data_IF_808200188509
#
_entry.id   IF_808200188509
#
_cell.length_a   1.000
_cell.length_b   1.000
_cell.length_c   1.000
_cell.angle_alpha   90.00
_cell.angle_beta   90.00
_cell.angle_gamma   90.00
#
_symmetry.space_group_name_H-M   'P 1'
#
loop_
_entity.id
_entity.type
_entity.pdbx_description
1 polymer ?
#
# COMPACT_ATOMS: atom_id res chain seq x y z
N UNK A 1 5.81 -16.16 -11.66
CA UNK A 1 5.43 -15.01 -11.51
C UNK A 1 4.71 -14.39 -13.01
N UNK A 2 3.07 -13.99 -12.87
CA UNK A 2 2.85 -13.21 -14.26
C UNK A 2 2.78 -11.98 -13.41
N UNK A 3 3.59 -11.01 -14.93
CA UNK A 3 3.97 -9.47 -14.93
C UNK A 3 2.90 -8.79 -15.49
N UNK A 4 2.98 -7.57 -15.18
CA UNK A 4 2.32 -6.39 -16.10
C UNK A 4 3.16 -5.26 -16.11
N UNK A 5 2.81 -4.34 -17.05
CA UNK A 5 3.26 -3.13 -16.84
C UNK A 5 2.41 -2.18 -16.04
N UNK A 6 3.39 -1.60 -14.97
CA UNK A 6 2.29 -0.84 -13.90
C UNK A 6 1.95 0.69 -14.30
N UNK A 7 1.25 0.85 -15.32
CA UNK A 7 0.56 1.86 -15.72
C UNK A 7 1.44 2.95 -16.32
N UNK A 8 1.60 4.15 -16.87
CA UNK A 8 2.22 5.02 -16.85
C UNK A 8 4.26 5.09 -16.41
N UNK A 9 4.69 4.42 -15.31
CA UNK A 9 5.29 4.16 -15.30
C UNK A 9 6.32 3.41 -15.67
N UNK A 10 5.42 2.33 -16.53
CA UNK A 10 6.16 1.68 -17.98
C UNK A 10 7.11 0.53 -16.98
N UNK A 11 6.82 0.75 -15.61
CA UNK A 11 7.84 -0.76 -14.86
C UNK A 11 6.86 -2.06 -15.24
N UNK A 12 7.93 -2.94 -15.47
CA UNK A 12 7.37 -4.45 -15.41
C UNK A 12 7.59 -5.02 -13.91
N UNK A 13 6.12 -5.33 -13.21
CA UNK A 13 6.09 -5.45 -12.18
C UNK A 13 4.91 -7.56 -12.28
N UNK A 14 5.51 -7.59 -10.89
CA UNK A 14 4.63 -8.67 -10.52
C UNK A 14 2.87 -8.53 -10.10
N UNK A 15 2.32 -9.32 -10.66
CA UNK A 15 0.63 -8.97 -10.27
C UNK A 15 0.62 -9.08 -8.92
N UNK A 16 1.24 -9.55 -8.34
CA UNK A 16 1.14 -9.89 -6.73
C UNK A 16 2.31 -9.05 -6.27
N UNK A 17 1.79 -8.34 -5.46
CA UNK A 17 3.42 -7.46 -4.64
C UNK A 17 3.58 -7.98 -3.20
N UNK A 18 4.12 -7.78 -2.27
CA UNK A 18 4.16 -8.27 -1.01
C UNK A 18 4.01 -6.94 0.01
N UNK A 19 3.23 -6.79 0.49
CA UNK A 19 2.87 -5.95 1.79
C UNK A 19 3.32 -5.91 3.01
N UNK A 20 4.46 -4.76 3.24
CA UNK A 20 4.96 -5.21 4.46
C UNK A 20 4.75 -4.49 6.09
N UNK A 21 3.40 -4.12 6.21
CA UNK A 21 3.11 -3.76 7.66
C UNK A 21 3.13 -4.59 8.37
N UNK A 22 2.78 -5.95 8.30
CA UNK A 22 2.93 -6.84 9.51
C UNK A 22 4.77 -7.13 9.64
N UNK A 23 5.44 -7.18 8.50
CA UNK A 23 6.75 -7.12 8.83
C UNK A 23 7.34 -5.80 10.04
N UNK A 24 6.82 -4.98 9.76
CA UNK A 24 6.88 -3.86 10.70
C UNK A 24 6.23 -3.90 12.06
N UNK A 25 4.86 -4.29 12.58
CA UNK A 25 3.93 -4.78 13.21
C UNK A 25 4.11 -5.84 14.25
N UNK A 26 4.37 -7.06 14.02
CA UNK A 26 4.59 -7.92 14.26
C UNK A 26 5.34 -8.64 14.01
N UNK A 27 6.23 -8.92 13.29
CA UNK A 27 7.38 -9.40 13.50
C UNK A 27 9.02 -8.23 14.16
N UNK A 28 8.87 -7.02 13.66
CA UNK A 28 9.93 -6.04 14.02
C UNK A 28 11.55 -6.99 14.06
N UNK A 29 12.82 -6.49 14.42
CA UNK A 29 13.44 -7.29 14.60
C UNK A 29 13.98 -8.30 15.22
N UNK A 30 12.90 -8.54 16.32
CA UNK A 30 12.90 -9.97 16.91
C UNK A 30 12.71 -11.02 15.61
N UNK A 31 11.49 -10.70 15.13
CA UNK A 31 11.03 -11.12 13.52
C UNK A 31 11.75 -11.50 12.44
N UNK A 32 13.36 -11.17 12.64
CA UNK A 32 14.10 -10.29 11.36
C UNK A 32 14.23 -11.73 10.95
N UNK A 33 14.88 -12.76 11.13
CA UNK A 33 15.13 -13.94 10.79
C UNK A 33 13.80 -14.72 9.90
N UNK A 34 12.88 -14.35 10.38
CA UNK A 34 11.25 -14.69 9.50
C UNK A 34 10.97 -13.99 8.41
N UNK A 35 11.07 -12.43 8.77
CA UNK A 35 10.87 -11.58 7.57
C UNK A 35 11.74 -11.57 7.01
N UNK A 36 13.24 -12.05 6.87
CA UNK A 36 14.76 -12.19 5.91
C UNK A 36 14.24 -13.63 5.12
N UNK A 37 13.42 -14.54 5.29
CA UNK A 37 13.32 -15.55 4.82
C UNK A 37 11.72 -15.34 4.17
N UNK A 38 11.04 -14.56 4.85
CA UNK A 38 9.69 -14.29 3.70
C UNK A 38 10.14 -13.14 2.22
N UNK A 39 10.92 -11.85 2.65
CA UNK A 39 11.56 -11.51 1.97
C UNK A 39 12.55 -12.22 0.63
N UNK A 40 13.26 -12.75 0.49
CA UNK A 40 14.30 -13.82 0.02
C UNK A 40 12.92 -14.82 -0.79
N UNK A 41 12.58 -15.39 -0.07
CA UNK A 41 11.52 -16.93 -0.51
C UNK A 41 10.68 -16.00 -1.82
N UNK A 42 10.25 -14.77 -1.67
CA UNK A 42 9.33 -14.02 -2.09
C UNK A 42 9.75 -13.64 -3.43
N UNK A 43 11.15 -13.10 -3.26
CA UNK A 43 12.17 -12.68 -4.47
C UNK A 43 12.29 -13.67 -5.52
N UNK A 44 12.51 -14.62 -4.84
CA UNK A 44 13.02 -16.19 -5.77
C UNK A 44 12.02 -16.83 -6.54
N UNK A 45 10.75 -16.48 -6.17
CA UNK A 45 9.11 -17.14 -6.40
C UNK A 45 8.81 -15.77 -7.66
N UNK A 46 9.80 -14.52 -7.74
CA UNK A 46 8.83 -14.01 -8.31
C UNK A 46 8.23 -12.71 -8.78
N UNK A 47 8.02 -12.35 -6.88
CA UNK A 47 7.51 -11.08 -6.70
C UNK A 47 8.14 -10.39 -6.56
N UNK A 48 8.11 -9.48 -7.48
CA UNK A 48 9.05 -8.24 -7.59
C UNK A 48 8.58 -6.83 -7.46
N UNK A 49 7.23 -7.16 -6.81
CA UNK A 49 6.79 -5.34 -5.76
C UNK A 49 7.16 -5.90 -4.45
N UNK A 50 7.69 -4.70 -3.84
CA UNK A 50 7.74 -4.66 -2.37
C UNK A 50 6.79 -3.03 -2.03
N UNK A 51 5.97 -3.25 -1.12
CA UNK A 51 5.38 -2.39 -0.75
C UNK A 51 5.43 -2.01 1.04
N UNK A 52 6.19 -0.89 1.42
CA UNK A 52 6.61 -0.71 2.46
C UNK A 52 5.89 0.48 3.19
N UNK A 53 6.26 1.33 4.36
CA UNK A 53 5.84 2.81 4.62
C UNK A 53 6.68 2.89 5.84
N UNK A 54 7.05 4.30 6.04
CA UNK A 54 7.96 5.10 6.96
C UNK A 54 6.93 4.73 7.99
N UNK A 55 5.72 4.64 8.42
CA UNK A 55 5.31 4.32 9.51
C UNK A 55 4.98 3.01 10.09
N UNK A 56 5.50 2.33 9.18
CA UNK A 56 5.83 0.96 9.52
C UNK A 56 6.88 0.25 9.93
N UNK A 57 6.98 0.95 11.26
CA UNK A 57 8.05 0.97 12.69
C UNK A 57 9.27 0.36 11.99
N UNK A 58 9.94 -0.87 12.06
CA UNK A 58 11.33 -1.73 11.31
C UNK A 58 11.03 -2.11 10.21
N UNK A 59 10.03 -1.66 9.06
CA UNK A 59 10.17 -2.47 8.53
C UNK A 59 10.52 -1.96 7.21
N UNK A 60 11.17 -0.52 6.95
CA UNK A 60 11.99 -0.39 5.86
C UNK A 60 13.82 -0.96 5.89
N UNK A 61 13.90 -0.64 7.67
CA UNK A 61 15.28 -1.13 7.89
C UNK A 61 15.21 -2.34 7.55
N UNK A 62 14.31 -3.38 7.63
CA UNK A 62 14.34 -4.67 7.75
C UNK A 62 14.63 -4.94 6.08
N UNK A 63 13.94 -4.36 5.21
CA UNK A 63 13.80 -4.40 3.92
C UNK A 63 15.02 -3.99 3.66
N UNK A 64 15.65 -2.75 3.83
CA UNK A 64 17.31 -2.46 3.69
C UNK A 64 18.14 -3.44 4.31
N UNK A 65 18.09 -4.18 5.11
CA UNK A 65 19.20 -4.99 5.73
C UNK A 65 19.31 -6.40 5.20
N UNK A 66 17.75 -6.84 4.99
CA UNK A 66 17.42 -7.95 4.07
C UNK A 66 18.28 -7.96 2.57
N UNK A 67 17.75 -7.20 1.92
CA UNK A 67 17.14 -7.71 0.33
C UNK A 67 17.99 -6.37 -0.30
N UNK A 68 18.48 -5.46 0.38
CA UNK A 68 19.15 -4.10 0.13
C UNK A 68 20.59 -4.81 -0.86
N UNK A 69 20.89 -5.53 -0.95
CA UNK A 69 21.72 -6.23 -1.86
C UNK A 69 20.97 -6.39 -2.81
N UNK A 70 19.91 -7.06 -3.00
CA UNK A 70 19.04 -7.26 -4.19
C UNK A 70 18.21 -6.22 -5.02
N UNK A 71 18.63 -5.03 -4.58
CA UNK A 71 17.78 -3.56 -4.65
C UNK A 71 17.38 -3.85 -6.47
N UNK A 72 17.68 -4.21 -7.57
CA UNK A 72 17.46 -4.67 -9.18
C UNK A 72 16.94 -5.39 -9.39
N UNK A 73 16.42 -5.98 -8.24
CA UNK A 73 15.18 -7.45 -8.53
C UNK A 73 13.88 -6.74 -7.83
N UNK A 74 13.70 -5.93 -7.81
CA UNK A 74 12.26 -5.74 -7.22
C UNK A 74 12.00 -3.88 -7.46
N UNK A 75 11.05 -3.71 -7.69
CA UNK A 75 10.20 -2.34 -7.25
C UNK A 75 10.44 -2.45 -6.48
N UNK A 76 10.62 -1.18 -5.34
CA UNK A 76 10.47 -0.75 -4.30
C UNK A 76 9.73 0.38 -4.02
N UNK A 77 8.54 0.41 -3.55
CA UNK A 77 7.21 1.38 -3.17
C UNK A 77 7.58 1.36 -1.54
N UNK A 78 7.14 2.93 -0.94
CA UNK A 78 7.34 3.12 0.33
C UNK A 78 6.31 4.25 0.18
N UNK A 79 5.96 4.75 1.75
CA UNK A 79 4.76 5.83 1.76
C UNK A 79 5.76 6.86 2.72
N UNK A 80 5.12 8.19 2.69
CA UNK A 80 5.32 9.47 3.32
C UNK A 80 4.13 10.00 4.12
N UNK A 81 4.51 10.64 5.30
CA UNK A 81 3.50 10.77 6.08
C UNK A 81 2.87 10.03 6.99
N UNK A 82 1.74 10.33 7.93
CA UNK A 82 1.80 9.85 9.08
C UNK A 82 0.87 8.47 8.94
N UNK A 83 0.45 8.53 7.81
CA UNK A 83 -0.45 7.10 7.43
C UNK A 83 -1.98 7.40 8.17
N UNK A 84 -2.18 8.29 9.11
CA UNK A 84 -3.27 8.52 9.81
C UNK A 84 -4.09 9.79 9.45
N UNK A 85 -5.46 9.96 8.59
CA UNK A 85 -6.49 10.62 8.48
C UNK A 85 -6.32 11.64 9.18
N UNK A 86 -6.27 11.08 11.15
CA UNK A 86 -6.76 12.04 11.81
C UNK A 86 -5.13 12.44 12.71
N UNK A 87 -4.35 12.90 11.94
CA UNK A 87 -2.81 13.52 11.92
C UNK A 87 -3.41 14.89 11.99
N UNK A 88 -2.59 15.53 13.21
CA UNK A 88 -2.73 17.10 13.00
C UNK A 88 -2.11 17.66 11.56
N UNK A 89 -2.79 18.90 10.76
CA UNK A 89 -2.27 19.42 9.97
C UNK A 89 -0.70 19.71 9.44
N UNK A 90 -0.23 20.45 10.68
CA UNK A 90 1.10 20.27 11.52
C UNK A 90 2.33 18.66 10.71
N UNK A 91 1.93 17.87 11.07
CA UNK A 91 2.47 16.51 10.24
C UNK A 91 2.05 16.64 8.68
N UNK A 92 1.62 17.21 8.60
CA UNK A 92 1.79 17.30 6.54
C UNK A 92 2.14 18.52 6.05
N UNK A 93 3.59 19.18 6.59
CA UNK A 93 4.43 20.15 5.75
C UNK A 93 5.41 19.51 4.77
N UNK A 94 5.60 20.36 3.79
CA UNK A 94 6.59 20.09 2.83
C UNK A 94 7.62 19.56 3.17
N UNK A 95 8.36 20.11 4.72
CA UNK A 95 9.64 19.78 4.94
C UNK A 95 9.76 18.57 5.87
N UNK A 96 8.64 18.39 6.62
CA UNK A 96 8.16 16.85 7.02
C UNK A 96 8.41 15.86 6.27
N UNK A 97 7.59 15.97 5.07
CA UNK A 97 7.72 14.99 3.80
C UNK A 97 8.66 14.79 3.46
N UNK A 98 9.67 15.82 2.92
CA UNK A 98 11.14 15.26 2.55
C UNK A 98 11.71 14.79 3.59
N UNK A 99 11.85 15.19 4.59
CA UNK A 99 12.69 14.39 5.47
C UNK A 99 12.24 12.93 5.66
N UNK A 100 10.82 12.81 5.73
CA UNK A 100 10.42 11.23 5.73
C UNK A 100 10.78 10.47 4.37
N UNK A 101 11.08 10.90 3.49
CA UNK A 101 11.43 10.28 2.41
C UNK A 101 13.56 10.38 2.34
N UNK A 102 13.92 11.21 3.45
CA UNK A 102 15.39 10.88 2.92
C UNK A 102 15.44 9.88 4.67
N UNK A 103 14.62 10.33 5.33
CA UNK A 103 14.96 9.19 6.30
C UNK A 103 14.84 7.54 5.66
N UNK A 104 13.83 7.15 4.88
CA UNK A 104 12.91 5.84 3.99
C UNK A 104 14.08 5.90 3.16
N UNK A 105 15.13 6.74 2.44
CA UNK A 105 16.36 6.15 1.77
C UNK A 105 17.36 5.81 2.77
N UNK A 106 17.77 6.00 4.08
CA UNK A 106 18.35 5.47 5.34
C UNK A 106 18.00 4.20 5.25
N UNK A 107 16.91 3.83 5.76
CA UNK A 107 16.47 2.74 6.37
C UNK A 107 16.76 1.73 5.19
N UNK A 108 16.14 1.78 3.80
CA UNK A 108 16.26 1.03 2.62
C UNK A 108 17.45 0.84 1.97
N UNK A 109 18.37 1.33 2.81
CA UNK A 109 19.76 1.49 2.71
C UNK A 109 19.85 1.54 0.90
N UNK A 110 19.10 2.43 0.13
CA UNK A 110 19.21 2.61 -1.18
C UNK A 110 18.89 4.33 -1.24
N UNK A 111 20.00 4.80 -2.48
CA UNK A 111 20.15 5.77 -2.90
C UNK A 111 18.67 7.03 -4.16
N UNK A 112 17.90 5.42 -4.62
CA UNK A 112 16.58 6.04 -5.18
C UNK A 112 15.42 4.64 -4.75
N UNK A 113 14.59 5.70 -4.29
CA UNK A 113 12.99 4.44 -4.05
C UNK A 113 12.49 4.64 -5.59
N UNK A 114 11.61 3.77 -6.20
CA UNK A 114 10.85 3.17 -6.92
C UNK A 114 9.39 4.47 -7.25
N UNK A 115 9.08 4.10 -6.10
CA UNK A 115 7.65 5.08 -5.62
C UNK A 115 7.32 5.58 -4.23
N UNK A 116 7.45 6.58 -3.97
CA UNK A 116 7.07 7.08 -2.82
C UNK A 116 5.40 7.65 -3.17
N UNK A 117 4.95 7.35 -2.19
CA UNK A 117 2.66 7.98 -1.80
C UNK A 117 3.04 8.53 -1.01
N UNK A 118 1.73 9.66 -0.88
CA UNK A 118 1.73 10.18 0.27
C UNK A 118 0.56 9.19 0.91
N UNK A 119 0.25 9.06 2.38
CA UNK A 119 -0.41 7.96 3.04
C UNK A 119 -1.25 8.46 3.69
N UNK A 120 -2.60 8.45 3.42
CA UNK A 120 -3.91 8.64 3.77
C UNK A 120 -4.10 9.80 3.85
N UNK A 121 -2.94 10.75 3.03
CA UNK A 121 -3.60 12.39 3.33
C UNK A 121 -4.93 12.94 2.56
N UNK A 122 -5.05 13.94 3.70
CA UNK A 122 -6.27 13.92 3.57
C UNK A 122 -6.81 15.56 2.05
N UNK A 123 -7.92 15.01 1.73
CA UNK A 123 -8.13 16.00 0.66
C UNK A 123 -8.04 17.79 0.49
N UNK A 124 -8.30 18.05 2.00
CA UNK A 124 -7.95 19.47 1.91
C UNK A 124 -6.04 19.95 1.86
N UNK A 125 -5.23 18.81 2.51
CA UNK A 125 -3.93 19.10 2.33
C UNK A 125 -3.50 18.90 1.08
N UNK A 126 -4.01 17.88 -0.08
CA UNK A 126 -3.64 17.57 -1.00
C UNK A 126 -3.87 18.54 -2.08
N UNK A 127 -5.10 19.75 -1.65
CA UNK A 127 -5.81 20.80 -2.86
C UNK A 127 -4.68 22.05 -1.65
N UNK A 128 -3.83 21.90 -1.38
CA UNK A 128 -2.64 22.85 -0.29
C UNK A 128 -1.47 22.62 -1.59
N UNK A 129 -1.23 21.72 -1.63
CA UNK A 129 -0.08 21.28 -2.96
C UNK A 129 1.27 21.29 -2.19
N UNK A 130 0.91 21.68 -1.02
CA UNK A 130 2.64 21.61 -0.56
C UNK A 130 3.29 20.13 0.02
N UNK A 131 2.17 18.85 0.01
CA UNK A 131 3.14 17.96 0.52
C UNK A 131 3.21 17.43 -0.98
N UNK A 132 2.66 17.71 -1.99
CA UNK A 132 2.30 17.33 -3.32
C UNK A 132 3.49 18.09 -4.09
N UNK A 133 4.06 19.10 -3.87
CA UNK A 133 5.49 19.72 -4.00
C UNK A 133 6.75 19.13 -3.43
N UNK A 134 6.23 18.54 -2.49
CA UNK A 134 7.55 17.86 -1.54
C UNK A 134 7.93 16.86 -2.04
N UNK A 135 7.13 15.75 -2.42
CA UNK A 135 7.41 14.77 -3.56
C UNK A 135 8.07 14.91 -4.72
N UNK A 136 7.20 15.84 -5.92
CA UNK A 136 7.67 16.33 -6.90
C UNK A 136 9.03 17.29 -6.57
N UNK A 137 9.58 17.29 -5.74
CA UNK A 137 10.84 17.72 -6.09
C UNK A 137 11.68 17.18 -5.56
N UNK A 138 11.83 15.95 -4.42
CA UNK A 138 12.08 14.50 -4.51
C UNK A 138 12.45 13.71 -5.37
N UNK A 139 11.22 13.58 -6.76
CA UNK A 139 11.39 13.64 -7.78
C UNK A 139 12.67 14.06 -8.67
N UNK A 140 11.89 15.32 -9.14
CA UNK A 140 13.49 16.34 -9.36
C UNK A 140 14.96 15.85 -8.76
N UNK A 141 15.02 16.26 -7.26
CA UNK A 141 16.52 15.53 -6.63
C UNK A 141 16.67 14.31 -6.84
N UNK A 142 15.74 13.06 -7.87
CA UNK A 142 16.23 11.42 -8.32
C UNK A 142 16.12 11.31 -6.68
N UNK A 143 15.48 11.37 -5.91
CA UNK A 143 15.58 10.53 -4.35
C UNK A 143 14.12 9.21 -4.85
N UNK A 144 13.34 9.66 -5.70
CA UNK A 144 12.25 8.55 -5.70
C UNK A 144 12.10 8.60 -8.04
N UNK A 145 11.65 7.83 -8.58
CA UNK A 145 11.60 7.83 -9.46
C UNK A 145 10.17 8.28 -10.25
N UNK A 146 9.25 7.98 -9.04
CA UNK A 146 7.87 7.85 -9.06
C UNK A 146 6.92 8.36 -7.64
N UNK A 147 6.12 9.29 -8.06
CA UNK A 147 5.12 9.61 -6.81
C UNK A 147 3.60 9.08 -7.05
N UNK A 148 3.44 8.74 -6.17
CA UNK A 148 1.79 8.07 -5.81
C UNK A 148 1.04 8.84 -4.47
N UNK A 149 0.09 8.22 -4.46
CA UNK A 149 -1.41 8.42 -3.62
C UNK A 149 -1.48 6.95 -2.85
N UNK A 150 -1.44 6.52 -1.61
CA UNK A 150 -2.16 5.91 -1.02
C UNK A 150 -3.40 6.35 -0.14
N UNK A 151 -4.36 6.17 -0.34
CA UNK A 151 -5.58 6.05 0.44
C UNK A 151 -7.10 5.89 -0.12
N UNK A 152 -8.53 6.12 0.36
CA UNK A 152 -9.43 6.13 0.09
C UNK A 152 -10.60 7.32 -0.06
N UNK A 153 -11.85 6.77 -0.69
CA UNK A 153 -12.45 7.32 -0.70
C UNK A 153 -12.46 9.12 -1.39
N UNK A 154 -12.65 10.19 -0.93
CA UNK A 154 -12.59 11.28 -1.38
C UNK A 154 -11.21 11.65 -1.48
N UNK A 155 -10.55 11.59 -1.08
CA UNK A 155 -8.76 11.75 -1.00
C UNK A 155 -8.49 11.02 -2.19
N UNK A 156 -8.69 9.96 -2.55
CA UNK A 156 -8.65 8.88 -3.95
C UNK A 156 -8.88 9.47 -4.88
N UNK A 157 -10.30 10.01 -4.97
CA UNK A 157 -10.44 10.31 -6.45
C UNK A 157 -10.67 11.76 -7.01
N UNK A 158 -9.95 12.26 -5.36
CA UNK A 158 -9.52 13.80 -5.82
C UNK A 158 -7.95 13.65 -6.27
N UNK A 159 -6.96 12.75 -6.20
CA UNK A 159 -5.73 12.67 -6.42
C UNK A 159 -5.87 11.86 -8.20
N UNK A 160 -6.71 10.89 -8.74
CA UNK A 160 -6.83 10.64 -9.26
C UNK A 160 -7.22 11.75 -10.82
N UNK A 161 -8.14 12.33 -10.08
CA UNK A 161 -8.51 13.18 -11.21
C UNK A 161 -7.14 14.34 -11.24
N UNK A 162 -6.57 14.59 -10.01
CA UNK A 162 -5.90 15.89 -10.08
C UNK A 162 -4.80 15.84 -11.52
N UNK A 163 -4.62 14.71 -11.91
CA UNK A 163 -3.37 14.07 -12.59
C UNK A 163 -2.28 14.57 -12.26
N UNK A 164 -1.66 14.80 -11.19
CA UNK A 164 -0.73 15.10 -10.49
C UNK A 164 0.18 13.82 -9.52
N UNK A 165 -0.37 12.67 -10.35
CA UNK A 165 0.13 11.54 -8.91
C UNK A 165 0.50 10.15 -10.96
N UNK A 166 1.75 9.70 -10.73
CA UNK A 166 2.08 8.33 -10.97
C UNK A 166 1.13 7.00 -11.37
N UNK A 167 1.01 7.03 -9.50
CA UNK A 167 0.08 5.46 -8.88
C UNK A 167 -1.10 6.09 -7.86
N UNK A 168 -1.68 4.91 -8.32
CA UNK A 168 -2.61 5.31 -7.05
C UNK A 168 -2.78 3.77 -6.50
N UNK A 169 -3.13 3.70 -4.56
CA UNK A 169 -2.71 2.57 -4.03
C UNK A 169 -4.43 2.88 -3.31
N UNK A 170 -5.39 1.80 -3.70
CA UNK A 170 -6.68 1.95 -2.62
C UNK A 170 -7.48 0.80 -2.16
N UNK A 171 -7.90 0.64 -1.19
CA UNK A 171 -8.65 -0.37 -0.97
C UNK A 171 -9.54 -1.12 -1.97
N UNK A 172 -9.53 -2.73 -2.28
CA UNK A 172 -10.50 -3.32 -3.29
C UNK A 172 -9.87 -4.31 -2.90
N UNK A 173 -10.96 -5.25 -2.42
CA UNK A 173 -11.37 -6.65 -2.58
C UNK A 173 -12.77 -6.88 -2.49
N UNK A 174 -13.39 -8.32 -2.41
CA UNK A 174 -14.31 -8.33 -2.35
C UNK A 174 -15.52 -8.30 -1.91
N UNK A 175 -15.03 -7.55 0.03
CA UNK A 175 -16.36 -7.06 0.72
C UNK A 175 -15.74 -4.91 0.43
N UNK A 176 -15.14 -5.10 -0.08
CA UNK A 176 -14.67 -3.58 -0.22
C UNK A 176 -14.39 -2.89 -1.72
N UNK A 177 -15.67 -2.63 -2.08
CA UNK A 177 -15.83 -2.20 -3.29
C UNK A 177 -16.74 -0.71 -3.76
N UNK A 178 -15.65 0.14 -3.16
CA UNK A 178 -16.03 1.51 -2.90
C UNK A 178 -15.59 2.46 -3.73
N UNK A 179 -13.96 1.65 -4.30
CA UNK A 179 -12.62 2.28 -5.11
C UNK A 179 -13.89 2.00 -6.55
N UNK A 180 -14.60 0.83 -6.65
CA UNK A 180 -15.11 0.61 -8.28
C UNK A 180 -16.70 1.66 -8.36
N UNK A 181 -17.79 1.66 -7.01
CA UNK A 181 -18.80 2.40 -6.91
C UNK A 181 -18.61 3.71 -7.34
N UNK A 182 -17.56 4.24 -7.07
CA UNK A 182 -17.05 5.59 -6.83
C UNK A 182 -16.43 6.03 -8.10
N UNK A 183 -16.02 4.95 -9.25
CA UNK A 183 -15.43 5.12 -10.32
C UNK A 183 -13.76 5.63 -10.34
N UNK A 184 -13.13 4.96 -9.42
CA UNK A 184 -11.94 5.94 -9.15
C UNK A 184 -11.18 4.57 -9.83
N UNK A 185 -11.21 3.31 -9.84
CA UNK A 185 -10.11 2.54 -10.67
C UNK A 185 -10.42 3.06 -12.15
N UNK A 186 -11.96 3.17 -12.50
CA UNK A 186 -11.75 3.48 -13.92
C UNK A 186 -11.14 4.91 -14.39
N UNK A 187 -11.60 5.80 -14.06
CA UNK A 187 -10.54 7.14 -14.09
C UNK A 187 -9.28 6.41 -13.71
N UNK A 188 -8.38 5.84 -12.60
CA UNK A 188 -7.16 5.61 -12.54
C UNK A 188 -6.55 4.81 -13.99
N UNK A 189 -7.71 3.78 -14.85
CA UNK A 189 -7.36 3.16 -16.16
C UNK A 189 -7.23 4.42 -17.03
N UNK A 190 -8.37 4.83 -17.33
CA UNK A 190 -8.27 6.12 -18.27
C UNK A 190 -7.23 7.09 -18.27
N UNK A 191 -6.85 7.42 -17.38
CA UNK A 191 -5.50 7.83 -17.07
C UNK A 191 -3.90 7.38 -17.18
N UNK A 192 -4.06 5.77 -17.41
CA UNK A 192 -2.80 5.30 -17.10
C UNK A 192 -2.00 5.02 -15.86
N UNK A 193 -2.75 5.38 -14.64
CA UNK A 193 -2.30 5.13 -13.15
C UNK A 193 -1.57 3.96 -13.32
N UNK A 194 -0.68 3.40 -12.66
CA UNK A 194 -0.19 2.70 -12.06
C UNK A 194 -0.95 2.24 -10.49
N UNK A 195 -2.00 1.21 -10.53
CA UNK A 195 -3.16 0.67 -9.31
C UNK A 195 -2.24 -0.77 -9.02
N UNK A 196 -2.49 -0.09 -7.24
CA UNK A 196 -2.28 -1.09 -5.79
C UNK A 196 -3.60 -1.08 -5.57
N UNK A 197 -4.17 -2.61 -5.89
CA UNK A 197 -5.27 -2.96 -4.93
C UNK A 197 -4.54 -3.28 -3.45
N UNK A 198 -4.82 -2.30 -2.44
CA UNK A 198 -4.20 -3.09 -0.98
C UNK A 198 -6.15 -3.81 -0.38
N UNK A 199 -5.14 -4.96 0.45
CA UNK A 199 -6.03 -5.31 1.20
C UNK A 199 -7.30 -6.42 0.56
N UNK A 200 -6.16 -7.18 -0.49
CA UNK A 200 -7.14 -7.57 -1.62
C UNK A 200 -8.54 -8.61 -0.72
N UNK A 201 -8.04 -9.06 0.02
CA UNK A 201 -8.51 -10.74 1.37
C UNK A 201 -9.13 -9.80 2.22
N UNK A 202 -9.35 -8.46 2.55
CA UNK A 202 -9.96 -7.57 3.46
C UNK A 202 -9.39 -7.87 5.10
N UNK A 203 -8.06 -7.57 5.13
CA UNK A 203 -7.02 -8.17 6.20
C UNK A 203 -7.36 -9.32 6.72
N UNK A 204 -7.38 -10.58 5.91
CA UNK A 204 -8.10 -11.94 6.25
C UNK A 204 -9.50 -12.14 7.29
N UNK A 205 -10.12 -10.82 6.77
CA UNK A 205 -11.51 -10.65 7.79
C UNK A 205 -12.07 -12.16 7.56
N UNK A 206 -12.30 -12.76 6.15
CA UNK A 206 -13.08 -13.85 5.75
C UNK A 206 -12.87 -15.15 6.59
N UNK A 207 -11.45 -15.03 7.61
CA UNK A 207 -10.86 -15.97 8.15
C UNK A 207 -11.97 -16.10 9.45
N UNK A 208 -12.07 -14.58 9.74
CA UNK A 208 -12.98 -14.73 11.04
C UNK A 208 -14.36 -15.24 11.38
N UNK A 209 -15.14 -15.21 10.28
CA UNK A 209 -16.25 -15.80 10.22
C UNK A 209 -16.02 -17.40 10.43
N UNK A 210 -15.51 -17.70 9.71
CA UNK A 210 -14.98 -19.22 10.01
C UNK A 210 -15.07 -19.70 11.31
N UNK A 211 -14.23 -18.49 12.00
CA UNK A 211 -13.88 -18.90 13.80
C UNK A 211 -14.65 -18.35 14.82
N UNK A 212 -15.36 -17.48 13.91
CA UNK A 212 -16.48 -16.69 15.11
C UNK A 212 -17.63 -18.58 15.35
N UNK A 213 -18.16 -19.21 14.22
CA UNK A 213 -18.98 -20.58 14.16
C UNK A 213 -18.14 -21.44 14.84
N UNK A 214 -16.93 -21.12 15.55
CA UNK A 214 -16.37 -22.19 16.73
C UNK A 214 -16.08 -21.63 17.74
N UNK A 215 -16.73 -20.53 18.40
CA UNK A 215 -16.60 -20.42 19.64
C UNK A 215 -14.76 -19.76 19.54
N UNK A 216 -13.95 -19.46 18.72
CA UNK A 216 -12.50 -18.83 19.12
C UNK A 216 -12.45 -17.56 19.15
N UNK A 217 -12.57 -16.89 19.84
CA UNK A 217 -12.03 -15.79 20.14
C UNK A 217 -10.41 -15.21 19.34
N UNK A 218 -10.65 -14.24 18.37
CA UNK A 218 -9.34 -13.53 17.80
C UNK A 218 -9.13 -12.50 18.42
N UNK A 219 -8.62 -12.03 18.99
CA UNK A 219 -8.05 -11.05 20.14
C UNK A 219 -6.94 -10.32 19.53
N UNK A 220 -6.48 -10.11 18.42
CA UNK A 220 -5.06 -9.53 17.98
C UNK A 220 -5.12 -9.07 16.67
N UNK A 221 -6.41 -8.40 15.61
CA UNK A 221 -6.02 -7.85 14.62
C UNK A 221 -6.51 -6.41 14.51
N UNK A 222 -7.03 -5.66 15.68
CA UNK A 222 -7.08 -4.75 15.82
C UNK A 222 -8.20 -4.03 14.98
N UNK A 223 -8.33 -2.39 15.02
CA UNK A 223 -9.42 -1.77 14.55
C UNK A 223 -10.10 -1.81 12.99
N UNK A 224 -8.55 -2.21 12.08
CA UNK A 224 -8.74 -2.45 10.92
C UNK A 224 -9.34 -3.30 10.27
N UNK A 225 -8.51 -4.75 11.19
CA UNK A 225 -9.84 -5.93 10.92
C UNK A 225 -10.97 -5.87 10.82
N UNK A 226 -11.43 -5.01 12.43
CA UNK A 226 -13.04 -4.84 12.57
C UNK A 226 -13.85 -4.16 11.96
N UNK A 227 -13.20 -3.69 11.67
CA UNK A 227 -14.03 -2.50 10.17
C UNK A 227 -13.96 -3.79 9.13
N UNK A 228 -13.55 -4.45 8.56
CA UNK A 228 -13.79 -5.58 7.33
C UNK A 228 -13.91 -6.46 8.02
N UNK A 229 -14.16 -7.23 8.85
CA UNK A 229 -15.17 -8.20 9.78
C UNK A 229 -17.02 -7.52 10.12
N UNK A 230 -16.95 -6.45 10.05
CA UNK A 230 -18.01 -6.19 9.85
C UNK A 230 -18.96 -6.04 8.97
N UNK A 231 -17.79 -5.47 7.40
CA UNK A 231 -18.30 -5.06 6.18
C UNK A 231 -18.64 -6.69 5.62
N UNK A 232 -17.68 -7.04 6.07
CA UNK A 232 -18.10 -8.99 4.97
C UNK A 232 -19.24 -9.30 5.93
N UNK A 233 -19.51 -9.35 7.40
CA UNK A 233 -20.74 -9.75 7.98
C UNK A 233 -22.16 -9.53 7.60
N UNK A 234 -21.96 -7.93 6.99
CA UNK A 234 -23.16 -7.12 6.27
C UNK A 234 -23.28 -8.33 4.93
N UNK A 235 -21.67 -8.33 4.34
CA UNK A 235 -22.17 -9.23 2.76
C UNK A 235 -22.59 -10.34 2.74
N UNK A 236 -22.44 -10.95 4.01
CA UNK A 236 -22.68 -12.45 4.72
C UNK A 236 -24.05 -12.63 5.11
N UNK A 237 -24.96 -11.38 5.49
CA UNK A 237 -26.04 -12.12 6.00
C UNK A 237 -27.20 -11.87 5.02
N UNK A 238 -26.78 -11.78 3.93
CA UNK A 238 -27.53 -11.44 2.06
C UNK A 238 -27.29 -12.66 1.55
N UNK A 239 -27.03 -14.35 1.81
CA UNK A 239 -27.27 -15.59 0.78
C UNK A 239 -25.90 -16.41 1.27
N UNK A 240 -26.48 -17.52 0.94
CA UNK A 240 -25.97 -18.60 0.31
C UNK A 240 -24.64 -17.81 -0.57
N UNK A 241 -23.82 -17.60 -0.04
CA UNK A 241 -22.44 -17.57 -1.11
C UNK A 241 -21.71 -19.23 -1.51
N UNK A 242 -22.69 -19.26 -2.85
CA UNK A 242 -21.90 -19.87 -3.66
C UNK A 242 -20.48 -19.01 -4.10
N UNK A 243 -19.10 -19.30 -3.94
CA UNK A 243 -18.25 -18.73 -4.31
C UNK A 243 -18.17 -18.99 -5.74
N UNK A 244 -18.67 -18.01 -6.96
CA UNK A 244 -18.12 -18.03 -8.21
C UNK A 244 -17.16 -18.54 -8.73
N UNK A 245 -16.59 -19.63 -9.10
CA UNK A 245 -15.49 -20.02 -9.72
C UNK A 245 -15.07 -19.29 -10.81
N UNK A 246 -13.75 -18.54 -10.26
CA UNK A 246 -13.15 -17.27 -11.21
C UNK A 246 -12.81 -17.95 -12.38
N UNK A 247 -14.07 -17.45 -13.09
CA UNK A 247 -13.23 -17.51 -14.49
C UNK A 247 -12.32 -16.49 -15.04
N UNK A 248 -10.79 -16.43 -15.30
CA UNK A 248 -10.20 -15.62 -15.75
C UNK A 248 -10.65 -15.48 -17.04
N UNK A 249 -11.18 -13.90 -16.85
CA UNK A 249 -11.29 -12.73 -18.30
C UNK A 249 -9.23 -12.30 -18.63
#
# INVERSE_FOLDING_TARGET
MKNNTFGKTGANVSKLGLGLAQVGFQLGFDGFKEADRILNFSLDNGINFLDTAAMYIDSESIVGKSVGHRREEYFLATKAGTGRTTSPDSEWTYEKIKTSVEKSLKNLKTDVIDLVQLHSCETHLLEQGDVIRALQDCKIEGKTRFIGYSGDNEAADWAVRSNLFDTLQTSYSLSDQRARSRNILSEAKNRNLGVIAKRPIGNAALLGVRNHRNNSTHESFGSAYDEYFKRVLKTVSYTHLTLPTIYSV
#
